data_IF_995044180344
#
_entry.id   IF_995044180344
#
_cell.length_a   1.000
_cell.length_b   1.000
_cell.length_c   1.000
_cell.angle_alpha   90.00
_cell.angle_beta   90.00
_cell.angle_gamma   90.00
#
_symmetry.space_group_name_H-M   'P 1'
#
loop_
_entity.id
_entity.type
_entity.pdbx_description
1 polymer ?
#
# COMPACT_ATOMS: atom_id res chain seq x y z
N UNK A 1 10.73 -0.41 -24.77
CA UNK A 1 10.03 -1.45 -24.49
C UNK A 1 10.22 -0.78 -23.02
N UNK A 2 11.94 -1.19 -22.76
CA UNK A 2 12.49 -0.91 -21.10
C UNK A 2 12.05 0.17 -20.56
N UNK A 3 12.39 1.09 -21.30
CA UNK A 3 12.33 2.52 -20.95
C UNK A 3 10.78 3.19 -20.34
N UNK A 4 9.67 2.47 -21.06
CA UNK A 4 8.22 2.63 -20.84
C UNK A 4 8.12 2.13 -19.92
N UNK A 5 8.63 0.89 -19.64
CA UNK A 5 8.33 0.15 -18.34
C UNK A 5 9.02 0.92 -17.38
N UNK A 6 9.77 1.06 -17.20
CA UNK A 6 10.75 1.65 -16.01
C UNK A 6 9.97 2.91 -15.84
N UNK A 7 9.63 4.15 -16.57
CA UNK A 7 8.90 5.07 -16.27
C UNK A 7 7.50 4.99 -15.68
N UNK A 8 6.75 3.73 -16.42
CA UNK A 8 5.42 3.34 -16.15
C UNK A 8 5.71 2.98 -14.29
N UNK A 9 6.76 1.99 -13.93
CA UNK A 9 6.97 1.98 -12.79
C UNK A 9 7.16 3.18 -12.11
N UNK A 10 7.68 4.22 -12.31
CA UNK A 10 8.86 5.34 -12.01
C UNK A 10 7.65 6.41 -11.26
N UNK A 11 6.66 6.59 -12.72
CA UNK A 11 5.24 7.49 -12.42
C UNK A 11 4.41 6.91 -11.32
N UNK A 12 3.78 5.56 -11.48
CA UNK A 12 3.11 4.66 -10.35
C UNK A 12 3.32 4.82 -9.56
N UNK A 13 5.08 4.75 -8.81
CA UNK A 13 5.32 4.77 -7.34
C UNK A 13 5.33 6.20 -7.12
N UNK A 14 5.44 7.58 -8.00
CA UNK A 14 5.42 8.65 -7.21
C UNK A 14 4.69 9.44 -6.87
N UNK A 15 3.31 8.60 -6.38
CA UNK A 15 2.35 8.74 -5.15
C UNK A 15 2.69 8.43 -3.86
N UNK A 16 3.51 7.36 -4.05
CA UNK A 16 3.59 6.94 -2.40
C UNK A 16 5.03 7.23 -2.30
N UNK A 17 5.98 8.04 -2.62
CA UNK A 17 7.39 8.37 -2.47
C UNK A 17 7.58 9.91 -2.25
N UNK A 18 6.12 10.33 -3.10
CA UNK A 18 5.67 11.74 -2.66
C UNK A 18 4.75 11.66 -1.25
N UNK A 19 4.46 11.27 -1.25
CA UNK A 19 3.59 11.16 0.20
C UNK A 19 4.10 11.02 0.95
N UNK A 20 5.21 9.66 1.17
CA UNK A 20 6.32 9.62 1.90
C UNK A 20 7.19 10.51 2.48
N UNK A 21 7.77 11.47 1.39
CA UNK A 21 8.43 12.79 1.41
C UNK A 21 7.52 13.82 2.02
N UNK A 22 6.81 13.96 1.94
CA UNK A 22 5.61 14.63 2.45
C UNK A 22 5.44 14.60 3.98
N UNK A 23 5.33 13.12 4.20
CA UNK A 23 4.89 12.59 5.86
C UNK A 23 6.22 12.66 6.38
N UNK A 24 7.27 12.66 5.86
CA UNK A 24 8.77 12.49 6.63
C UNK A 24 8.67 14.17 6.76
N UNK A 25 8.71 14.59 5.92
CA UNK A 25 8.76 16.61 6.33
C UNK A 25 8.10 17.28 7.65
N UNK A 26 6.80 16.82 7.35
CA UNK A 26 5.57 16.69 8.10
C UNK A 26 6.14 16.17 10.05
N UNK A 27 6.79 15.13 10.06
CA UNK A 27 6.77 14.25 11.06
C UNK A 27 7.09 14.68 12.48
N UNK A 28 8.03 15.73 12.85
CA UNK A 28 8.35 16.11 13.80
C UNK A 28 8.67 15.46 15.20
N UNK A 29 8.58 16.12 15.85
CA UNK A 29 8.66 15.26 17.79
C UNK A 29 7.96 14.22 17.77
N UNK A 30 6.66 14.70 17.42
CA UNK A 30 5.15 13.68 17.62
C UNK A 30 4.87 12.80 16.34
N UNK A 31 5.67 12.95 15.16
CA UNK A 31 4.65 12.04 14.28
C UNK A 31 3.87 12.74 13.63
N UNK A 32 3.98 14.27 13.53
CA UNK A 32 3.26 15.27 12.82
C UNK A 32 1.97 15.02 12.64
N UNK A 33 1.23 16.18 11.61
CA UNK A 33 -0.21 16.18 11.38
C UNK A 33 -0.58 14.48 11.17
N UNK A 34 0.25 13.87 10.74
CA UNK A 34 -0.49 12.20 10.16
C UNK A 34 -0.53 11.49 11.26
N UNK A 35 0.22 11.62 12.58
CA UNK A 35 -0.04 10.99 13.63
C UNK A 35 -0.86 11.35 14.59
N UNK A 36 -1.45 12.90 14.34
CA UNK A 36 -2.51 13.86 15.07
C UNK A 36 -3.73 12.94 14.47
N UNK A 37 -3.85 13.20 13.08
CA UNK A 37 -5.29 12.48 12.24
C UNK A 37 -5.65 11.34 12.10
N UNK A 38 -4.22 10.43 12.38
CA UNK A 38 -4.39 8.81 12.20
C UNK A 38 -5.19 8.42 13.70
N UNK A 39 -4.39 9.31 15.03
CA UNK A 39 -4.88 8.99 15.93
C UNK A 39 -6.71 8.42 15.96
N UNK A 40 -7.44 9.24 15.97
CA UNK A 40 -8.67 9.01 16.31
C UNK A 40 -9.66 8.02 15.48
N UNK A 41 -8.79 7.98 13.94
CA UNK A 41 -9.09 6.86 13.41
C UNK A 41 -8.87 5.11 13.47
N UNK A 42 -7.35 5.36 14.27
CA UNK A 42 -7.16 4.15 14.67
C UNK A 42 -7.49 3.72 15.81
N UNK A 43 -8.36 4.33 16.94
CA UNK A 43 -9.20 4.28 17.50
C UNK A 43 -10.47 3.53 17.61
N UNK A 44 -10.93 4.60 16.59
CA UNK A 44 -12.43 3.87 15.94
C UNK A 44 -12.12 2.44 15.32
N UNK A 45 -10.98 2.54 14.41
CA UNK A 45 -10.84 0.80 14.16
C UNK A 45 -10.69 -0.40 14.79
N UNK A 46 -10.23 -0.06 16.15
CA UNK A 46 -9.46 -0.74 17.07
C UNK A 46 -10.41 -1.16 18.05
N UNK A 47 -11.66 0.24 18.27
CA UNK A 47 -12.89 0.13 18.96
C UNK A 47 -13.94 -1.16 18.19
N UNK A 48 -14.21 -0.73 16.79
CA UNK A 48 -14.40 -1.86 15.70
C UNK A 48 -14.13 -3.24 15.88
N UNK A 49 -13.18 -3.36 16.10
CA UNK A 49 -12.19 -4.42 16.18
C UNK A 49 -12.97 -5.51 17.50
N UNK A 50 -12.32 -4.43 18.64
CA UNK A 50 -12.60 -5.23 19.97
C UNK A 50 -14.08 -5.25 19.99
N UNK A 51 -14.91 -4.75 19.56
CA UNK A 51 -16.65 -4.93 19.54
C UNK A 51 -16.91 -6.19 19.51
N UNK A 52 -16.08 -6.30 17.73
CA UNK A 52 -16.53 -7.22 16.90
C UNK A 52 -15.51 -8.83 17.49
N UNK A 53 -14.72 -8.46 18.08
CA UNK A 53 -13.70 -9.89 18.34
C UNK A 53 -13.84 -10.60 19.97
N UNK A 54 -14.11 -9.33 20.79
CA UNK A 54 -13.52 -9.22 22.17
C UNK A 54 -12.27 -8.87 22.13
N UNK A 55 -11.60 -8.83 21.22
CA UNK A 55 -9.88 -8.83 21.59
C UNK A 55 -9.78 -7.19 21.70
N UNK A 56 -9.22 -6.67 22.93
CA UNK A 56 -8.54 -5.31 22.83
C UNK A 56 -7.39 -5.51 22.38
N UNK A 57 -6.60 -4.59 21.71
CA UNK A 57 -5.74 -4.24 20.77
C UNK A 57 -4.64 -3.63 21.81
N UNK A 58 -3.48 -4.20 21.68
CA UNK A 58 -2.44 -3.27 22.58
C UNK A 58 -2.16 -1.85 22.17
N UNK A 59 -2.21 -0.83 23.26
CA UNK A 59 -1.78 0.56 22.84
C UNK A 59 -0.88 0.35 22.22
N UNK A 60 -0.94 1.01 20.93
CA UNK A 60 0.11 1.19 19.62
C UNK A 60 0.60 2.74 19.60
N UNK A 61 1.88 3.36 19.68
CA UNK A 61 2.22 4.63 19.70
C UNK A 61 2.24 4.88 17.99
N UNK A 62 1.42 6.44 17.69
CA UNK A 62 1.19 6.48 16.28
C UNK A 62 2.24 7.36 15.75
N UNK A 63 3.03 7.59 16.41
CA UNK A 63 4.47 8.04 16.32
C UNK A 63 5.37 7.08 15.28
N UNK A 64 5.44 5.81 15.97
CA UNK A 64 6.01 4.37 15.55
C UNK A 64 5.21 4.39 14.01
N UNK A 65 3.89 4.09 14.21
CA UNK A 65 2.66 3.87 13.07
C UNK A 65 3.12 4.57 11.67
N UNK A 66 3.15 5.84 12.01
CA UNK A 66 3.51 6.87 11.16
C UNK A 66 4.96 6.56 10.03
N UNK A 67 6.13 6.30 11.53
CA UNK A 67 7.51 6.00 10.64
C UNK A 67 7.08 4.88 10.19
N UNK A 68 6.49 4.17 10.57
CA UNK A 68 6.84 2.60 9.52
C UNK A 68 6.14 2.72 8.36
N UNK A 69 5.10 3.61 8.55
CA UNK A 69 4.27 4.04 7.25
C UNK A 69 5.42 4.57 6.31
N UNK A 70 5.54 5.35 6.57
CA UNK A 70 6.93 6.15 5.55
C UNK A 70 8.53 5.30 5.39
N UNK A 71 8.39 4.78 6.04
CA UNK A 71 9.55 3.71 5.63
C UNK A 71 9.10 2.58 4.57
N UNK A 72 7.72 2.06 4.97
CA UNK A 72 7.52 1.06 4.06
C UNK A 72 6.82 1.79 2.89
N UNK A 73 6.41 2.55 2.57
CA UNK A 73 6.44 3.66 1.07
C UNK A 73 7.92 3.96 0.52
N UNK A 74 8.60 4.20 1.03
CA UNK A 74 9.86 5.00 0.96
C UNK A 74 10.94 3.66 0.43
N UNK A 75 11.10 2.31 1.34
CA UNK A 75 11.24 1.41 0.79
C UNK A 75 10.97 0.64 -0.29
N UNK A 76 9.53 0.18 0.33
CA UNK A 76 8.57 -0.45 -1.16
C UNK A 76 8.43 0.04 -2.52
N UNK A 77 9.03 1.77 -2.55
CA UNK A 77 8.72 2.63 -3.57
C UNK A 77 9.55 2.21 -4.22
N UNK A 78 10.96 2.34 -3.40
CA UNK A 78 12.21 1.89 -4.24
C UNK A 78 12.15 1.14 -4.94
N UNK A 79 12.61 -0.29 -4.32
CA UNK A 79 12.42 -1.13 -5.04
C UNK A 79 11.86 -1.36 -5.58
N UNK A 80 10.21 -1.05 -6.30
CA UNK A 80 9.32 -1.08 -6.98
C UNK A 80 9.56 -0.23 -8.18
N UNK A 81 10.40 0.43 -8.20
CA UNK A 81 10.57 1.33 -9.28
C UNK A 81 11.77 0.27 -10.00
N UNK A 82 12.92 -0.35 -10.17
CA UNK A 82 13.65 -1.51 -10.03
C UNK A 82 13.33 -2.45 -10.68
N UNK A 83 11.37 -3.04 -10.57
CA UNK A 83 10.88 -3.92 -10.87
C UNK A 83 11.16 -4.74 -9.85
N UNK A 84 10.82 -4.66 -8.46
CA UNK A 84 11.03 -5.39 -7.28
C UNK A 84 9.34 -6.08 -6.89
N UNK A 85 9.21 -7.88 -6.88
CA UNK A 85 8.23 -8.08 -6.18
C UNK A 85 8.49 -7.77 -4.95
N UNK A 86 9.04 -7.87 -4.56
CA UNK A 86 9.18 -7.51 -2.73
C UNK A 86 8.73 -5.94 -2.65
N UNK A 87 9.00 -4.97 -3.46
CA UNK A 87 8.75 -3.69 -3.29
C UNK A 87 7.65 -3.66 -3.28
N UNK A 88 6.59 -4.31 -4.57
CA UNK A 88 4.91 -4.15 -4.81
C UNK A 88 4.60 -5.01 -3.10
N UNK A 89 5.25 -5.89 -2.74
CA UNK A 89 4.22 -6.51 -1.60
C UNK A 89 4.45 -5.45 -0.69
N UNK A 90 5.75 -5.04 -0.42
CA UNK A 90 5.89 -3.74 0.87
C UNK A 90 4.62 -2.74 0.80
N UNK A 91 4.30 -2.23 -0.08
CA UNK A 91 3.80 -1.27 -0.61
C UNK A 91 1.77 -1.86 -0.65
N UNK A 92 1.48 -3.15 -1.36
CA UNK A 92 0.58 -3.56 -0.81
C UNK A 92 0.05 -3.83 0.08
N UNK A 93 0.74 -4.59 1.19
CA UNK A 93 0.28 -4.74 2.78
C UNK A 93 0.39 -3.04 3.20
N UNK A 94 1.41 -2.10 3.03
CA UNK A 94 0.52 -0.59 3.35
C UNK A 94 -0.27 -0.26 3.26
N UNK A 95 -0.67 -0.66 1.93
CA UNK A 95 -1.88 -0.31 1.64
C UNK A 95 -3.13 -0.70 2.12
N UNK A 96 -3.09 -2.16 1.73
CA UNK A 96 -4.12 -2.86 2.50
C UNK A 96 -4.46 -2.65 3.71
N UNK A 97 -3.65 -2.49 4.79
CA UNK A 97 -3.61 -1.67 6.25
C UNK A 97 -4.24 -0.80 6.41
N UNK A 98 -3.71 0.50 5.31
CA UNK A 98 -4.03 1.87 5.90
C UNK A 98 -5.00 2.25 5.04
N UNK A 99 -5.82 1.52 4.36
CA UNK A 99 -6.53 2.19 3.37
C UNK A 99 -7.56 2.06 4.01
N UNK A 100 -8.39 1.09 4.51
CA UNK A 100 -9.86 1.16 5.49
C UNK A 100 -9.72 1.85 6.63
N UNK A 101 -8.37 1.81 7.53
CA UNK A 101 -8.41 2.55 8.42
C UNK A 101 -8.09 3.81 8.09
N UNK A 102 -7.65 4.80 7.29
CA UNK A 102 -7.43 6.08 6.65
C UNK A 102 -8.57 6.52 6.14
N UNK A 103 -9.62 5.82 4.98
CA UNK A 103 -10.46 6.17 4.83
C UNK A 103 -11.37 5.14 5.04
N UNK A 104 -12.14 5.65 6.59
CA UNK A 104 -13.44 5.31 7.24
C UNK A 104 -14.40 5.75 6.78
N UNK A 105 -14.89 6.09 5.52
CA UNK A 105 -15.78 6.31 5.46
C UNK A 105 -17.25 5.86 5.36
N UNK A 106 -17.25 4.66 5.86
CA UNK A 106 -17.79 3.82 6.49
C UNK A 106 -18.61 3.84 7.62
N UNK A 107 -17.76 5.08 8.56
CA UNK A 107 -18.76 5.29 9.67
C UNK A 107 -19.20 6.56 9.49
N UNK A 108 -19.35 7.38 8.41
CA UNK A 108 -20.35 8.67 7.80
C UNK A 108 -21.90 8.05 7.18
N UNK A 109 -22.84 8.80 7.71
CA UNK A 109 -23.64 9.12 6.83
C UNK A 109 -23.39 9.55 5.38
N UNK A 110 -23.89 9.34 4.08
CA UNK A 110 -23.85 9.31 2.75
C UNK A 110 -23.85 10.57 2.65
N UNK A 111 -25.18 11.53 3.07
CA UNK A 111 -25.37 12.62 3.07
C UNK A 111 -24.23 14.28 3.61
N UNK A 112 -23.19 13.04 4.36
CA UNK A 112 -21.95 14.22 5.15
C UNK A 112 -20.94 14.60 3.66
N UNK A 113 -20.76 15.31 3.78
CA UNK A 113 -19.63 15.58 2.75
C UNK A 113 -18.24 14.81 2.92
N UNK A 114 -18.14 14.61 4.26
CA UNK A 114 -16.95 13.54 4.71
C UNK A 114 -16.89 12.13 3.82
N UNK A 115 -17.65 11.60 4.31
CA UNK A 115 -18.96 10.45 3.47
C UNK A 115 -17.73 10.64 1.69
N UNK A 116 -17.94 11.47 1.00
CA UNK A 116 -18.06 11.20 -0.51
C UNK A 116 -16.64 11.11 -0.74
N UNK A 117 -15.79 12.42 0.33
CA UNK A 117 -14.42 12.19 0.18
C UNK A 117 -13.47 11.08 0.66
N UNK A 118 -13.90 10.92 1.93
CA UNK A 118 -13.26 9.59 2.38
C UNK A 118 -13.38 8.14 1.15
N UNK A 119 -14.84 8.09 0.24
CA UNK A 119 -15.13 7.19 0.00
C UNK A 119 -14.09 7.14 -1.30
N UNK A 120 -14.39 8.36 -2.20
CA UNK A 120 -13.11 8.96 -3.28
C UNK A 120 -11.54 8.63 -3.19
N UNK A 121 -10.96 8.66 -1.72
CA UNK A 121 -9.93 8.82 -1.68
C UNK A 121 -9.51 6.90 -1.35
N UNK A 122 -10.88 6.43 -0.77
CA UNK A 122 -10.70 4.57 -0.67
C UNK A 122 -10.97 4.16 -2.00
N UNK A 123 -10.96 4.69 -2.64
CA UNK A 123 -11.84 3.87 -4.52
C UNK A 123 -10.46 4.22 -5.40
N UNK A 124 -9.52 5.69 -5.25
CA UNK A 124 -8.72 5.43 -5.73
C UNK A 124 -7.75 4.97 -4.90
N UNK A 125 -7.41 4.20 -3.55
CA UNK A 125 -6.88 3.48 -2.88
C UNK A 125 -6.86 2.01 -3.71
N UNK A 126 -7.86 1.42 -3.81
CA UNK A 126 -7.97 0.36 -4.19
C UNK A 126 -7.26 0.72 -5.76
N UNK A 127 -7.84 1.41 -6.71
CA UNK A 127 -6.79 1.49 -7.96
C UNK A 127 -5.76 1.02 -7.69
N UNK A 128 -4.56 1.67 -6.87
CA UNK A 128 -3.40 1.64 -6.86
C UNK A 128 -3.46 -0.04 -5.93
N UNK A 129 -4.43 -0.47 -5.33
CA UNK A 129 -4.08 -1.89 -4.90
C UNK A 129 -4.30 -3.04 -6.23
N UNK A 130 -4.91 -2.44 -7.26
CA UNK A 130 -4.99 -3.28 -8.45
C UNK A 130 -4.51 -3.00 -9.50
N UNK A 131 -3.76 -1.80 -9.37
CA UNK A 131 -2.00 -1.45 -9.82
C UNK A 131 -1.19 -2.74 -9.55
N UNK A 132 -1.07 -2.85 -8.12
CA UNK A 132 0.05 -3.17 -7.65
C UNK A 132 0.06 -4.87 -7.72
N UNK A 133 -1.19 -5.47 -7.60
CA UNK A 133 -1.69 -6.70 -8.06
C UNK A 133 -1.62 -7.27 -9.62
N UNK A 134 -1.79 -6.60 -10.66
CA UNK A 134 -1.76 -6.72 -12.00
C UNK A 134 -0.02 -7.22 -11.72
N UNK A 135 0.88 -6.17 -11.41
CA UNK A 135 2.73 -5.75 -11.46
C UNK A 135 2.84 -7.30 -10.76
N UNK A 136 2.31 -7.95 -9.59
CA UNK A 136 2.50 -9.32 -9.31
C UNK A 136 2.46 -10.08 -10.21
N UNK A 137 0.88 -10.01 -10.56
CA UNK A 137 0.56 -11.30 -11.77
C UNK A 137 1.16 -11.39 -12.97
N UNK A 138 1.42 -10.28 -13.32
CA UNK A 138 2.50 -9.83 -14.94
C UNK A 138 3.90 -11.04 -14.41
N UNK A 139 4.25 -10.48 -13.21
CA UNK A 139 5.49 -10.93 -13.05
C UNK A 139 5.90 -12.36 -12.46
N UNK A 140 4.42 -13.11 -11.67
CA UNK A 140 4.68 -14.61 -11.27
C UNK A 140 4.59 -15.09 -12.80
N UNK A 141 3.57 -14.85 -13.66
CA UNK A 141 3.27 -15.18 -15.09
C UNK A 141 4.52 -15.56 -15.99
N UNK A 142 5.47 -14.59 -15.95
CA UNK A 142 6.76 -14.40 -16.78
C UNK A 142 7.71 -15.64 -15.74
N UNK A 143 7.63 -15.63 -14.53
CA UNK A 143 8.65 -16.65 -14.29
C UNK A 143 8.09 -18.12 -14.42
N UNK A 144 6.87 -18.29 -13.99
CA UNK A 144 5.96 -19.59 -14.65
C UNK A 144 6.27 -19.69 -16.10
N UNK A 145 6.88 -19.12 -17.48
CA UNK A 145 6.21 -19.50 -18.59
C UNK A 145 7.86 -19.83 -18.64
N UNK A 146 8.81 -18.79 -18.26
CA UNK A 146 10.39 -19.20 -18.31
C UNK A 146 10.82 -20.50 -17.71
N UNK A 147 10.21 -20.85 -16.40
CA UNK A 147 10.33 -22.15 -16.06
C UNK A 147 9.42 -23.33 -16.93
N UNK A 148 8.20 -23.24 -17.45
CA UNK A 148 7.76 -24.18 -18.30
C UNK A 148 8.99 -24.46 -19.89
N UNK A 149 8.89 -23.25 -20.46
CA UNK A 149 10.16 -23.35 -21.35
C UNK A 149 11.37 -23.87 -20.96
N UNK A 150 12.00 -24.26 -19.89
CA UNK A 150 13.11 -24.73 -19.30
C UNK A 150 13.00 -26.61 -18.86
N UNK A 151 11.83 -26.80 -18.62
CA UNK A 151 10.91 -28.38 -18.20
C UNK A 151 10.90 -29.03 -19.45
N UNK A 152 10.43 -28.33 -20.72
CA UNK A 152 10.52 -28.88 -22.08
C UNK A 152 11.68 -29.48 -22.25
N UNK A 153 11.25 -31.02 -22.24
CA UNK A 153 12.59 -31.83 -22.72
C UNK A 153 12.75 -31.48 -24.09
N UNK A 154 14.51 -31.12 -24.50
CA UNK A 154 14.95 -31.22 -25.55
C UNK A 154 14.50 -32.22 -26.36
N UNK A 155 13.69 -32.40 -27.59
CA UNK A 155 13.43 -33.50 -28.57
C UNK A 155 14.79 -33.80 -29.10
N UNK A 156 14.97 -35.32 -29.44
CA UNK A 156 15.82 -36.34 -28.85
C UNK A 156 16.29 -35.73 -30.84
N UNK A 157 17.17 -35.07 -30.70
CA UNK A 157 17.84 -35.20 -32.79
C UNK A 157 17.59 -36.68 -32.81
N UNK A 158 17.56 -37.24 -34.04
CA UNK A 158 17.33 -38.23 -34.12
C UNK A 158 19.01 -38.85 -34.45
#
# INVERSE_FOLDING_TARGET
MELASFLGRALFVSVFLLSAWQEFNDFGEDGGRSAKSLKPKFNAFVNHVTTHTGQQLPPVDMKILVAAAIALKGIGGLLFVFGSSLGAYLLLLHQAVATPILYDFYNYDVDRKEFGQLFSKFTQSLALLGGLLFFIGMKNSRKHGRQLRKKAPKAKAN
#
